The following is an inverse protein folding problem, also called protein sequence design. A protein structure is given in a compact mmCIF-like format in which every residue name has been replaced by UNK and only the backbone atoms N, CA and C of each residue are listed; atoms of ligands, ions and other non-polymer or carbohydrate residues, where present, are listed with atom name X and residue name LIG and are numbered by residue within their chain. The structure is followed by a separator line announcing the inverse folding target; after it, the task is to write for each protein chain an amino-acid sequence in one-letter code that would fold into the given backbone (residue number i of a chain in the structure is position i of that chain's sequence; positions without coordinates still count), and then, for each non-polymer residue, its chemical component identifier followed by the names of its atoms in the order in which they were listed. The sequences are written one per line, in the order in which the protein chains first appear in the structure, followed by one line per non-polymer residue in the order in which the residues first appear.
data_IF_183712537760
#
_entry.id   IF_183712537760
#
_cell.length_a   1.000
_cell.length_b   1.000
_cell.length_c   1.000
_cell.angle_alpha   90.00
_cell.angle_beta   90.00
_cell.angle_gamma   90.00
#
_symmetry.space_group_name_H-M   'P 1'
#
loop_
_entity.id
_entity.type
_entity.pdbx_description
1 polymer ?
#
# COMPACT_ATOMS: atom_id res chain seq x y z
N UNK A 1 30.45 6.17 67.79
CA UNK A 1 30.01 7.57 67.09
C UNK A 1 29.92 6.98 65.41
N UNK A 2 29.07 7.35 64.82
CA UNK A 2 28.76 6.81 63.41
C UNK A 2 28.25 8.01 62.46
N UNK A 3 29.36 8.27 61.75
CA UNK A 3 29.24 9.67 60.79
C UNK A 3 28.44 9.25 59.48
N UNK A 4 27.32 10.04 59.36
CA UNK A 4 26.56 10.06 58.69
C UNK A 4 27.04 10.45 56.88
N UNK A 5 27.41 10.01 56.23
CA UNK A 5 27.65 10.92 54.80
C UNK A 5 26.22 11.35 53.96
N UNK A 6 25.64 12.55 53.95
CA UNK A 6 24.84 13.25 53.30
C UNK A 6 25.36 13.23 51.46
N UNK A 7 24.08 12.47 51.00
CA UNK A 7 24.37 12.09 49.55
C UNK A 7 23.61 13.69 49.11
N UNK A 8 24.56 14.31 48.18
CA UNK A 8 24.00 15.31 47.72
C UNK A 8 23.30 14.88 46.57
N UNK A 9 22.22 14.85 45.92
CA UNK A 9 21.55 14.49 44.97
C UNK A 9 21.63 16.34 44.18
N UNK A 10 22.58 15.92 42.97
CA UNK A 10 22.23 17.23 41.43
C UNK A 10 20.91 17.13 40.88
N UNK A 11 19.86 18.16 40.81
CA UNK A 11 18.96 18.07 40.11
C UNK A 11 19.57 18.08 38.74
N UNK A 12 18.99 17.10 38.19
CA UNK A 12 18.52 16.68 36.49
C UNK A 12 18.14 18.15 35.99
N UNK A 13 18.51 18.76 35.48
CA UNK A 13 18.01 19.93 34.33
C UNK A 13 16.93 19.49 33.40
N UNK A 14 15.84 19.68 33.85
CA UNK A 14 15.09 19.07 32.80
C UNK A 14 15.28 19.96 31.19
N UNK A 15 15.53 19.44 30.20
CA UNK A 15 15.53 20.26 29.00
C UNK A 15 14.34 20.51 28.31
N UNK A 16 14.32 21.68 28.82
CA UNK A 16 12.79 22.77 28.21
C UNK A 16 13.30 23.25 26.78
N UNK A 17 12.61 23.05 26.17
CA UNK A 17 12.42 24.05 25.06
C UNK A 17 12.82 23.54 23.48
N UNK A 18 12.55 22.21 23.15
CA UNK A 18 12.66 22.05 22.05
C UNK A 18 11.26 21.64 21.51
N UNK A 19 10.99 22.31 20.46
CA UNK A 19 9.27 21.87 19.97
C UNK A 19 9.65 20.79 19.63
N UNK A 20 7.79 19.95 19.78
CA UNK A 20 7.96 19.19 19.36
C UNK A 20 7.84 18.45 17.64
N UNK A 21 8.67 17.27 17.59
CA UNK A 21 8.96 17.10 15.93
C UNK A 21 7.26 16.97 15.12
N UNK A 22 7.63 18.61 14.34
CA UNK A 22 5.85 18.54 13.29
C UNK A 22 6.36 16.63 12.72
N UNK A 23 5.22 15.95 12.65
CA UNK A 23 4.75 14.43 12.44
C UNK A 23 4.94 14.95 10.95
N UNK A 24 5.85 13.99 9.84
CA UNK A 24 5.53 13.91 8.66
C UNK A 24 4.42 14.12 8.30
N UNK A 25 3.06 13.14 8.58
CA UNK A 25 1.70 13.34 8.02
C UNK A 25 1.19 14.48 8.05
N UNK A 26 1.34 15.52 9.06
CA UNK A 26 0.53 16.72 8.94
C UNK A 26 0.97 17.52 7.91
N UNK A 27 2.54 17.64 7.39
CA UNK A 27 2.82 18.35 6.40
C UNK A 27 2.09 17.36 4.57
N UNK A 28 1.60 16.41 4.89
CA UNK A 28 1.47 15.32 3.51
C UNK A 28 -0.51 15.94 3.02
N UNK A 29 -0.74 16.54 3.90
CA UNK A 29 -2.51 16.82 4.10
C UNK A 29 -2.55 17.59 3.07
N UNK A 30 -1.72 18.67 2.90
CA UNK A 30 -1.48 19.92 1.57
C UNK A 30 -0.95 19.72 0.59
N UNK A 31 -0.47 18.61 0.10
CA UNK A 31 0.21 17.83 -1.33
C UNK A 31 -0.18 17.06 -1.57
N UNK A 32 -1.03 17.10 -2.90
CA UNK A 32 -1.39 15.38 -3.22
C UNK A 32 -0.64 14.82 -4.19
N UNK A 33 0.35 15.61 -4.73
CA UNK A 33 1.36 15.26 -5.88
C UNK A 33 2.59 16.45 -6.33
N UNK A 34 3.59 16.62 -6.29
CA UNK A 34 4.49 17.59 -7.00
C UNK A 34 4.25 18.68 -7.99
N UNK A 35 3.13 17.78 -8.34
CA UNK A 35 2.98 18.39 -10.18
C UNK A 35 2.15 19.35 -9.86
N UNK A 36 1.16 19.97 -8.84
CA UNK A 36 0.66 20.80 -8.81
C UNK A 36 -1.04 20.70 -10.07
N UNK A 37 -0.83 19.51 -10.64
CA UNK A 37 -2.26 19.33 -11.34
C UNK A 37 -3.82 19.91 -10.77
N UNK A 38 -4.40 20.67 -11.30
CA UNK A 38 -6.02 21.09 -11.09
C UNK A 38 -6.65 20.08 -11.37
N UNK A 39 -7.72 19.64 -10.07
CA UNK A 39 -8.69 18.69 -10.20
C UNK A 39 -9.88 19.31 -11.71
N UNK A 40 -10.15 18.82 -12.29
CA UNK A 40 -11.23 19.44 -13.28
C UNK A 40 -12.44 19.08 -12.64
N UNK A 41 -13.57 19.25 -13.23
CA UNK A 41 -15.02 18.96 -12.61
C UNK A 41 -15.04 17.80 -13.09
N UNK A 42 -15.86 16.89 -12.20
CA UNK A 42 -15.86 15.56 -11.88
C UNK A 42 -17.25 15.12 -12.80
N UNK A 43 -17.10 13.96 -13.84
CA UNK A 43 -18.02 13.43 -14.38
C UNK A 43 -19.36 12.97 -12.83
N UNK A 44 -20.54 13.07 -13.25
CA UNK A 44 -21.43 12.37 -12.26
C UNK A 44 -20.74 10.87 -11.89
N UNK A 45 -20.60 9.79 -12.69
CA UNK A 45 -20.27 9.11 -12.37
C UNK A 45 -18.68 8.77 -11.35
N UNK A 46 -17.91 9.64 -11.52
CA UNK A 46 -16.65 9.94 -10.85
C UNK A 46 -17.17 10.79 -9.53
N UNK A 47 -18.02 11.97 -9.34
CA UNK A 47 -18.86 12.02 -8.41
C UNK A 47 -19.21 11.29 -7.26
N UNK A 48 -20.59 10.42 -8.37
CA UNK A 48 -20.90 9.67 -7.43
C UNK A 48 -19.90 8.41 -6.88
N UNK A 49 -18.73 8.32 -7.57
CA UNK A 49 -17.81 7.12 -6.60
C UNK A 49 -16.99 8.02 -5.87
N UNK A 50 -16.55 8.79 -5.62
CA UNK A 50 -15.97 9.95 -5.49
C UNK A 50 -16.89 9.88 -3.62
N UNK A 51 -18.19 9.57 -3.70
CA UNK A 51 -19.43 9.99 -2.35
C UNK A 51 -19.07 8.32 -1.84
N UNK A 52 -18.84 7.52 -2.59
CA UNK A 52 -18.86 6.00 -2.15
C UNK A 52 -17.48 5.55 -1.96
N UNK A 53 -16.22 6.56 -1.96
CA UNK A 53 -15.58 6.43 -0.65
C UNK A 53 -15.20 6.96 0.29
N UNK A 54 -15.69 8.32 0.35
CA UNK A 54 -15.77 9.11 1.69
C UNK A 54 -17.02 8.21 2.80
N UNK A 55 -17.86 7.25 1.89
CA UNK A 55 -19.12 6.49 3.12
C UNK A 55 -18.34 5.33 3.45
N UNK A 56 -17.28 4.76 2.91
CA UNK A 56 -16.87 3.63 3.11
C UNK A 56 -15.65 3.99 3.71
N UNK A 57 -14.50 4.64 3.72
CA UNK A 57 -13.61 4.69 4.37
C UNK A 57 -13.09 6.17 4.90
N UNK A 58 -13.94 7.11 4.30
CA UNK A 58 -14.29 8.13 5.84
C UNK A 58 -13.46 9.41 5.19
N UNK A 59 -13.14 9.25 3.25
CA UNK A 59 -12.04 10.20 2.62
C UNK A 59 -11.86 9.89 1.29
N UNK A 60 -11.99 10.73 0.45
CA UNK A 60 -11.54 9.94 -0.99
C UNK A 60 -9.78 10.05 -0.66
N UNK A 61 -9.88 8.66 -1.57
CA UNK A 61 -7.95 8.22 -1.85
C UNK A 61 -7.42 9.26 -2.79
N UNK A 62 -6.12 10.07 -2.35
CA UNK A 62 -4.70 10.55 -2.70
C UNK A 62 -5.06 10.25 -4.19
N UNK A 63 -4.93 9.36 -4.62
CA UNK A 63 -4.76 8.28 -6.00
C UNK A 63 -5.87 8.94 -6.85
N UNK A 64 -6.82 8.84 -6.44
CA UNK A 64 -8.15 9.30 -7.31
C UNK A 64 -8.06 10.76 -7.44
N UNK A 65 -7.71 11.55 -6.96
CA UNK A 65 -7.62 12.95 -6.65
C UNK A 65 -6.49 13.60 -7.09
N UNK A 66 -5.77 12.37 -7.21
CA UNK A 66 -4.05 12.71 -8.22
C UNK A 66 -4.54 12.70 -9.63
N UNK A 67 -5.48 11.27 -9.68
CA UNK A 67 -5.57 11.44 -11.48
C UNK A 67 -7.20 12.47 -12.17
N UNK A 68 -7.47 12.93 -10.65
CA UNK A 68 -8.62 14.25 -11.41
C UNK A 68 -8.45 14.99 -12.02
N UNK A 69 -6.88 15.26 -12.73
CA UNK A 69 -7.07 16.56 -13.68
C UNK A 69 -7.29 16.24 -15.03
N UNK A 70 -7.70 15.22 -15.53
CA UNK A 70 -8.28 14.28 -16.27
C UNK A 70 -9.60 13.24 -16.34
N UNK A 71 -10.55 13.52 -16.39
CA UNK A 71 -11.53 12.31 -16.11
C UNK A 71 -11.14 11.15 -16.84
N UNK A 72 -11.09 11.30 -17.94
CA UNK A 72 -10.98 10.20 -19.03
C UNK A 72 -9.67 8.98 -18.54
N UNK A 73 -8.96 9.68 -17.63
CA UNK A 73 -7.76 8.76 -17.28
C UNK A 73 -8.15 8.52 -15.70
N UNK A 74 -9.15 9.07 -15.35
CA UNK A 74 -9.46 8.73 -13.52
C UNK A 74 -10.43 7.50 -14.18
N UNK A 75 -11.29 7.56 -15.13
CA UNK A 75 -12.20 6.49 -15.32
C UNK A 75 -11.63 5.03 -15.82
N UNK A 76 -10.68 5.01 -16.52
CA UNK A 76 -9.49 3.88 -16.85
C UNK A 76 -8.67 3.55 -15.94
N UNK A 77 -8.44 4.18 -15.02
CA UNK A 77 -7.99 3.84 -13.59
C UNK A 77 -8.66 3.26 -12.40
N UNK A 78 -9.67 3.87 -12.60
CA UNK A 78 -10.85 3.29 -11.60
C UNK A 78 -11.46 2.08 -12.24
N UNK A 79 -11.45 2.22 -13.16
CA UNK A 79 -12.00 0.45 -14.36
C UNK A 79 -11.28 -0.57 -13.75
N UNK A 80 -10.11 -0.45 -14.18
CA UNK A 80 -8.80 -1.41 -13.95
C UNK A 80 -8.57 -1.67 -12.76
N UNK A 81 -8.59 -0.78 -11.96
CA UNK A 81 -8.85 -1.04 -10.56
C UNK A 81 -9.71 -1.66 -10.16
N UNK A 82 -10.88 -1.41 -10.31
CA UNK A 82 -12.26 -2.03 -9.73
C UNK A 82 -12.16 -3.68 -10.41
N UNK A 83 -12.00 -3.59 -11.50
CA UNK A 83 -12.10 -4.82 -12.12
C UNK A 83 -10.85 -6.17 -11.20
N UNK A 84 -9.37 -5.80 -11.33
CA UNK A 84 -8.63 -6.54 -11.01
C UNK A 84 -8.69 -6.28 -9.02
N UNK A 85 -8.88 -5.48 -8.58
CA UNK A 85 -8.49 -5.40 -7.03
C UNK A 85 -10.06 -5.89 -6.58
N UNK A 86 -11.79 -5.73 -7.10
CA UNK A 86 -12.71 -6.12 -6.42
C UNK A 86 -13.69 -6.78 -7.02
N UNK A 87 -13.88 -7.07 -8.65
CA UNK A 87 -14.46 -8.14 -9.08
C UNK A 87 -14.09 -9.60 -8.69
N UNK A 88 -15.47 -10.32 -8.89
CA UNK A 88 -15.20 -12.13 -8.86
C UNK A 88 -13.89 -12.67 -9.29
N UNK A 89 -13.08 -13.30 -8.63
CA UNK A 89 -11.70 -13.72 -9.12
C UNK A 89 -12.00 -15.28 -8.36
N UNK A 90 -10.48 -16.13 -8.72
CA UNK A 90 -9.82 -17.32 -8.19
C UNK A 90 -9.24 -16.63 -6.36
N UNK A 91 -9.05 -15.42 -6.97
CA UNK A 91 -7.78 -14.84 -5.57
C UNK A 91 -8.73 -14.21 -4.76
N UNK A 92 -8.62 -14.44 -3.62
CA UNK A 92 -9.47 -14.15 -2.61
C UNK A 92 -9.20 -12.15 -2.54
N UNK A 93 -9.42 -11.35 -1.81
CA UNK A 93 -9.32 -10.05 -1.56
C UNK A 93 -7.88 -9.97 -1.04
N UNK A 94 -7.48 -10.73 -0.17
CA UNK A 94 -6.17 -11.02 1.08
C UNK A 94 -5.23 -10.55 -0.22
N UNK A 95 -5.31 -12.08 -0.80
CA UNK A 95 -4.31 -12.00 -1.91
C UNK A 95 -3.59 -10.82 -2.68
N UNK A 96 -4.80 -10.46 -3.06
CA UNK A 96 -4.89 -8.97 -4.10
C UNK A 96 -4.32 -8.05 -3.18
N UNK A 97 -3.91 -7.89 -2.58
CA UNK A 97 -3.32 -6.92 -1.70
C UNK A 97 -2.17 -7.15 -0.88
N UNK A 98 -1.70 -8.59 -0.81
CA UNK A 98 -0.30 -9.02 -0.48
C UNK A 98 0.12 -8.82 -1.54
N UNK A 99 -0.24 -9.25 -3.02
CA UNK A 99 0.54 -9.12 -3.95
C UNK A 99 0.51 -7.35 -4.63
N UNK A 100 -0.24 -6.60 -4.21
CA UNK A 100 0.00 -5.23 -4.04
C UNK A 100 0.96 -4.64 -3.76
N UNK A 101 0.77 -5.14 -2.03
CA UNK A 101 2.21 -4.90 -0.98
C UNK A 101 3.54 -5.40 -1.40
N UNK A 102 3.28 -6.69 -1.89
CA UNK A 102 4.79 -7.38 -1.88
C UNK A 102 5.61 -6.44 -3.42
N UNK A 103 4.84 -6.18 -4.57
CA UNK A 103 5.36 -5.54 -5.48
C UNK A 103 5.67 -4.36 -5.31
N UNK A 104 4.48 -3.28 -4.27
CA UNK A 104 5.21 -1.99 -4.13
C UNK A 104 6.27 -1.80 -3.13
N UNK A 105 6.49 -3.07 -2.54
CA UNK A 105 8.21 -3.09 -1.57
C UNK A 105 8.98 -3.57 -2.33
N UNK A 106 9.26 -4.15 -3.62
CA UNK A 106 10.24 -4.25 -4.71
C UNK A 106 10.56 -3.20 -4.81
N UNK A 107 9.12 -2.11 -5.44
CA UNK A 107 9.50 -0.98 -6.19
C UNK A 107 9.54 0.36 -5.37
N UNK A 108 10.00 0.17 -3.84
CA UNK A 108 9.96 1.17 -2.49
C UNK A 108 8.51 2.27 -2.94
N UNK A 109 7.45 1.98 -3.37
CA UNK A 109 6.61 2.63 -3.42
C UNK A 109 6.09 3.20 -2.29
N UNK A 110 6.42 4.43 -1.63
CA UNK A 110 5.44 4.68 -0.44
C UNK A 110 4.10 4.99 -0.19
N UNK A 111 3.54 5.69 -1.29
CA UNK A 111 2.22 5.40 -1.39
C UNK A 111 1.49 4.28 -1.28
N UNK A 112 1.84 3.41 -2.23
CA UNK A 112 1.23 1.90 -2.38
C UNK A 112 1.67 1.35 -1.12
N UNK A 113 2.64 1.34 -0.33
CA UNK A 113 2.99 0.46 0.77
C UNK A 113 2.25 0.83 1.67
N UNK A 114 1.67 2.27 2.10
CA UNK A 114 0.80 2.48 2.92
C UNK A 114 -0.59 2.35 3.03
N UNK A 115 -0.94 2.87 1.47
CA UNK A 115 -2.55 2.47 1.33
C UNK A 115 -3.02 0.89 1.26
N UNK A 116 -1.92 0.25 0.93
CA UNK A 116 -2.50 -1.50 0.80
C UNK A 116 -1.77 -2.22 1.89
N UNK A 117 -0.87 -1.84 2.63
CA UNK A 117 -0.38 -1.89 4.10
C UNK A 117 -1.67 -1.69 5.01
N UNK A 118 -2.02 -1.22 4.96
CA UNK A 118 -3.57 -0.73 5.28
C UNK A 118 -4.41 -1.49 5.60
N UNK A 119 -4.98 -1.83 3.83
CA UNK A 119 -5.64 -2.86 3.38
C UNK A 119 -5.44 -4.64 4.21
N UNK A 120 -4.17 -4.94 4.09
CA UNK A 120 -3.96 -5.62 4.32
C UNK A 120 -4.21 -6.05 6.36
N UNK A 121 -3.57 -5.16 6.83
CA UNK A 121 -3.66 -5.53 8.02
C UNK A 121 -5.04 -5.43 8.39
N UNK A 122 -6.02 -4.62 7.64
CA UNK A 122 -7.50 -4.76 7.80
C UNK A 122 -8.30 -6.17 7.23
N UNK A 123 -7.75 -6.64 6.05
CA UNK A 123 -8.29 -7.70 5.76
C UNK A 123 -7.86 -9.19 6.90
N UNK A 124 -6.80 -8.87 7.01
CA UNK A 124 -6.13 -10.43 8.03
C UNK A 124 -6.21 -10.11 8.95
N UNK A 125 -6.76 -8.82 9.86
CA UNK A 125 -7.22 -8.73 11.38
C UNK A 125 -5.61 -9.21 12.27
N UNK A 126 -4.48 -8.40 10.98
CA UNK A 126 -3.54 -9.06 12.03
C UNK A 126 -2.52 -7.56 11.17
N UNK A 127 -2.11 -6.72 12.15
CA UNK A 127 -1.26 -5.85 12.27
C UNK A 127 0.39 -6.51 11.54
N UNK A 128 0.87 -7.29 12.36
CA UNK A 128 2.19 -7.89 12.14
C UNK A 128 2.15 -8.69 10.72
N UNK A 129 1.18 -9.20 10.00
CA UNK A 129 1.20 -9.67 8.76
C UNK A 129 1.45 -8.15 7.85
N UNK A 130 0.58 -7.32 8.22
CA UNK A 130 0.72 -6.51 7.23
C UNK A 130 2.27 -5.33 7.13
N UNK A 131 3.06 -5.38 8.53
CA UNK A 131 4.39 -5.19 8.37
C UNK A 131 5.19 -5.92 7.87
N UNK A 132 5.14 -7.09 8.46
CA UNK A 132 6.25 -8.03 7.39
C UNK A 132 6.29 -8.37 5.70
N UNK A 133 4.87 -7.91 5.06
CA UNK A 133 4.08 -7.79 3.61
C UNK A 133 4.93 -6.71 3.46
N UNK A 134 5.26 -5.32 4.07
CA UNK A 134 5.90 -4.29 3.70
C UNK A 134 7.42 -4.39 3.47
N UNK A 135 8.15 -5.20 4.68
CA UNK A 135 9.58 -4.96 5.24
C UNK A 135 9.90 -6.35 4.28
N UNK A 136 9.66 -7.35 4.26
CA UNK A 136 9.98 -8.90 3.88
C UNK A 136 9.00 -9.52 3.89
N UNK A 137 8.23 -10.10 3.04
CA UNK A 137 7.08 -10.88 2.81
C UNK A 137 7.33 -12.30 3.66
N UNK A 138 8.80 -12.78 3.19
CA UNK A 138 9.20 -13.98 3.32
C UNK A 138 9.42 -14.37 5.01
N UNK A 139 9.13 -13.64 5.96
CA UNK A 139 9.38 -13.28 7.51
C UNK A 139 8.26 -13.90 7.99
N UNK A 140 7.05 -14.23 7.11
CA UNK A 140 5.87 -14.03 7.39
C UNK A 140 5.27 -15.65 7.16
N UNK A 141 4.79 -16.02 8.28
CA UNK A 141 3.58 -17.28 8.19
C UNK A 141 2.40 -17.96 7.17
N UNK A 142 3.44 -17.53 5.69
CA UNK A 142 2.31 -18.17 4.73
C UNK A 142 1.90 -19.31 3.96
N UNK A 143 0.84 -19.47 3.87
CA UNK A 143 0.41 -21.11 3.31
C UNK A 143 1.98 -20.88 2.05
N UNK A 144 1.62 -22.30 1.20
CA UNK A 144 1.81 -22.61 0.14
C UNK A 144 1.87 -22.09 -0.79
N UNK A 145 0.47 -21.95 -0.99
CA UNK A 145 -0.29 -20.65 -1.98
C UNK A 145 0.14 -19.48 -2.20
N UNK A 146 0.08 -19.13 -0.56
CA UNK A 146 0.39 -17.37 -0.73
C UNK A 146 1.93 -17.39 -1.24
N UNK A 147 2.78 -17.88 -0.71
CA UNK A 147 4.16 -18.04 -0.78
C UNK A 147 4.52 -17.79 -2.07
N UNK A 148 3.75 -19.21 -3.08
CA UNK A 148 3.89 -19.23 -4.84
C UNK A 148 3.97 -18.18 -5.10
N UNK A 149 2.57 -17.41 -4.90
CA UNK A 149 1.83 -16.76 -5.24
C UNK A 149 3.11 -15.11 -5.13
N UNK A 150 2.87 -15.08 -3.99
CA UNK A 150 3.86 -13.85 -3.85
C UNK A 150 5.68 -13.99 -4.02
N UNK A 151 5.84 -15.11 -4.34
CA UNK A 151 7.62 -14.94 -5.05
C UNK A 151 7.41 -15.35 -6.28
N UNK A 152 5.92 -15.28 -7.54
CA UNK A 152 6.22 -15.34 -8.76
C UNK A 152 6.08 -13.95 -8.94
N UNK A 153 4.92 -12.97 -8.43
CA UNK A 153 4.53 -11.40 -8.02
C UNK A 153 6.01 -10.68 -7.99
N UNK A 154 6.83 -11.09 -7.21
CA UNK A 154 8.03 -10.26 -6.72
C UNK A 154 8.94 -10.99 -8.08
N UNK A 155 9.11 -11.64 -8.28
CA UNK A 155 10.08 -12.25 -9.41
C UNK A 155 9.54 -11.19 -10.69
N UNK A 156 7.99 -11.66 -10.89
CA UNK A 156 7.49 -10.90 -12.37
C UNK A 156 8.10 -9.13 -11.85
N UNK A 157 8.17 -8.74 -11.12
CA UNK A 157 8.36 -7.27 -10.68
C UNK A 157 9.68 -6.82 -11.32
N UNK A 158 10.91 -7.70 -10.50
CA UNK A 158 12.03 -7.72 -10.63
C UNK A 158 12.52 -7.85 -11.88
N UNK A 159 12.58 -9.33 -12.30
CA UNK A 159 13.27 -9.81 -13.37
C UNK A 159 11.67 -10.10 -14.49
N UNK A 160 11.43 -9.58 -15.15
CA UNK A 160 10.07 -9.78 -16.07
C UNK A 160 10.63 -10.88 -17.06
N UNK A 161 12.02 -10.40 -17.78
CA UNK A 161 12.48 -11.62 -18.33
C UNK A 161 12.82 -13.04 -18.37
N UNK A 162 12.56 -13.00 -17.00
CA UNK A 162 13.12 -14.56 -16.36
C UNK A 162 12.07 -15.30 -16.71
N UNK A 163 10.88 -14.94 -16.39
CA UNK A 163 9.66 -15.73 -15.91
C UNK A 163 9.20 -16.87 -17.05
N UNK A 164 9.62 -17.87 -16.25
CA UNK A 164 9.48 -19.34 -17.41
C UNK A 164 8.38 -19.95 -17.07
N UNK A 165 8.34 -21.25 -17.86
CA UNK A 165 7.17 -22.24 -17.45
C UNK A 165 7.45 -22.98 -15.88
N UNK A 166 8.72 -23.48 -15.44
CA UNK A 166 8.65 -23.82 -14.23
C UNK A 166 8.07 -22.55 -13.27
N UNK A 167 7.88 -21.42 -13.43
CA UNK A 167 7.70 -20.55 -12.34
C UNK A 167 5.58 -20.25 -12.58
N UNK A 168 5.46 -20.82 -13.84
CA UNK A 168 3.94 -21.00 -14.13
C UNK A 168 3.20 -22.08 -13.45
N UNK A 169 4.56 -23.25 -13.58
CA UNK A 169 3.79 -24.77 -12.81
C UNK A 169 4.24 -24.59 -11.45
N UNK A 170 4.70 -24.03 -10.74
CA UNK A 170 4.94 -23.67 -9.41
C UNK A 170 3.32 -23.42 -8.70
N UNK A 171 2.66 -22.48 -9.51
CA UNK A 171 1.67 -22.09 -9.54
C UNK A 171 0.66 -22.59 -9.33
N UNK A 172 0.56 -23.58 -10.24
CA UNK A 172 -0.47 -24.70 -10.68
C UNK A 172 -0.16 -25.98 -9.62
N UNK A 173 0.74 -26.02 -9.08
CA UNK A 173 1.08 -27.10 -8.28
C UNK A 173 0.51 -27.07 -7.15
N UNK A 174 0.13 -25.62 -6.52
CA UNK A 174 -0.85 -25.07 -5.45
C UNK A 174 -1.89 -24.73 -5.14
N UNK A 175 -2.47 -25.05 -6.36
CA UNK A 175 -3.75 -25.13 -6.89
C UNK A 175 -4.53 -23.40 -8.02
N UNK A 176 -3.70 -22.94 -8.22
CA UNK A 176 -4.14 -21.95 -8.92
C UNK A 176 -4.24 -22.62 -10.58
N UNK A 177 -5.40 -21.68 -11.10
CA UNK A 177 -5.90 -22.20 -12.38
C UNK A 177 -4.90 -20.91 -13.18
N UNK A 178 -5.33 -21.29 -14.74
CA UNK A 178 -4.82 -20.78 -15.54
C UNK A 178 -5.15 -18.92 -15.49
N UNK A 179 -6.46 -18.85 -15.21
CA UNK A 179 -7.15 -17.90 -14.97
C UNK A 179 -6.57 -17.03 -14.16
N UNK A 180 -6.65 -17.84 -12.55
CA UNK A 180 -5.30 -17.34 -11.66
C UNK A 180 -4.45 -16.82 -12.11
N UNK A 181 -3.44 -17.53 -12.56
CA UNK A 181 -2.00 -16.93 -12.63
C UNK A 181 -2.38 -15.62 -13.54
N UNK A 182 -3.42 -15.22 -14.83
CA UNK A 182 -3.61 -14.47 -15.74
C UNK A 182 -3.99 -12.90 -14.55
N UNK A 183 -4.61 -13.33 -13.39
CA UNK A 183 -5.45 -12.10 -12.43
C UNK A 183 -3.98 -12.16 -12.08
N UNK A 184 -3.21 -12.68 -11.25
CA UNK A 184 -1.69 -12.55 -9.98
C UNK A 184 -0.62 -11.71 -11.56
N UNK A 185 -0.41 -12.43 -12.96
CA UNK A 185 0.26 -11.10 -13.24
C UNK A 185 -0.16 -9.98 -13.72
N UNK A 186 -1.39 -9.87 -13.72
CA UNK A 186 -2.40 -8.66 -14.09
C UNK A 186 -2.26 -7.53 -12.81
N UNK A 187 -2.26 -8.56 -11.49
CA UNK A 187 -2.40 -7.62 -10.77
C UNK A 187 -1.28 -6.62 -9.98
N UNK A 188 0.08 -7.94 -10.81
CA UNK A 188 1.20 -7.27 -10.46
C UNK A 188 2.00 -6.18 -11.74
N UNK A 189 1.14 -6.53 -12.78
CA UNK A 189 1.47 -4.69 -13.80
C UNK A 189 0.97 -3.89 -13.07
N UNK A 190 -0.33 -4.06 -13.23
CA UNK A 190 -0.86 -2.68 -12.46
C UNK A 190 -0.33 -1.65 -11.26
N UNK A 191 -0.27 -2.92 -10.18
CA UNK A 191 0.93 -1.92 -9.36
C UNK A 191 2.70 -1.62 -9.90
N UNK A 192 3.03 -2.44 -10.73
CA UNK A 192 4.09 -1.78 -11.04
C UNK A 192 3.90 -0.51 -12.19
N UNK A 193 3.03 -0.49 -12.52
CA UNK A 193 2.66 0.96 -13.22
C UNK A 193 2.29 1.83 -12.35
N UNK A 194 1.35 1.47 -11.51
CA UNK A 194 0.81 2.42 -10.36
C UNK A 194 1.96 3.44 -9.41
N UNK A 195 3.02 2.47 -8.78
CA UNK A 195 3.81 2.77 -8.28
C UNK A 195 4.94 3.58 -8.79
N UNK A 196 5.14 3.13 -10.19
CA UNK A 196 5.92 3.99 -10.88
C UNK A 196 5.51 5.37 -11.35
N UNK A 197 4.47 5.56 -11.24
CA UNK A 197 3.35 6.94 -11.33
C UNK A 197 3.48 7.86 -10.18
N UNK A 198 2.79 7.15 -8.91
CA UNK A 198 2.86 7.46 -7.47
C UNK A 198 4.73 8.26 -7.41
N UNK A 199 5.29 7.35 -7.58
CA UNK A 199 6.70 7.63 -7.49
C UNK A 199 7.53 8.40 -8.03
N UNK A 200 7.06 8.45 -9.36
CA UNK A 200 7.25 9.68 -10.60
C UNK A 200 6.60 11.22 -10.21
N UNK A 201 5.57 11.33 -9.52
CA UNK A 201 4.73 12.27 -9.22
C UNK A 201 4.73 12.50 -7.39
N UNK A 202 5.70 12.33 -7.24
CA UNK A 202 5.51 12.23 -5.60
C UNK A 202 4.40 12.12 -4.88
N UNK A 203 3.30 11.01 -5.11
CA UNK A 203 2.19 11.17 -4.75
C UNK A 203 1.89 11.41 -2.94
N UNK A 204 1.12 12.05 -2.45
CA UNK A 204 1.17 10.96 -0.92
C UNK A 204 -0.04 10.25 -0.56
N UNK A 205 0.08 9.61 -0.03
CA UNK A 205 -1.17 8.29 0.54
C UNK A 205 -1.70 9.71 2.03
N UNK A 206 -3.72 9.02 1.83
CA UNK A 206 -4.02 9.91 3.10
C UNK A 206 -3.46 9.81 4.63
N UNK A 207 -3.33 10.49 5.48
CA UNK A 207 -2.66 9.81 6.67
C UNK A 207 -3.66 9.15 7.42
N UNK A 208 -4.28 9.00 7.39
CA UNK A 208 -5.89 8.03 7.99
C UNK A 208 -5.03 6.55 7.50
N UNK A 209 -4.31 6.24 6.57
CA UNK A 209 -3.92 4.68 6.28
C UNK A 209 -2.79 4.72 7.06
N UNK A 210 -2.05 5.38 8.25
CA UNK A 210 -0.70 4.88 9.02
C UNK A 210 -1.64 4.21 10.21
N UNK A 211 -2.80 5.30 10.87
CA UNK A 211 -3.72 4.72 11.77
C UNK A 211 -4.82 3.69 11.74
N UNK A 212 -4.58 3.15 10.47
CA UNK A 212 -5.81 2.05 10.34
C UNK A 212 -5.35 0.54 10.81
N UNK A 213 -5.98 -0.33 11.47
CA UNK A 213 -6.42 -1.40 11.65
C UNK A 213 -4.91 -1.69 12.84
N UNK A 214 -4.74 -0.65 13.06
CA UNK A 214 -3.22 -0.83 14.29
C UNK A 214 -3.68 -1.29 15.14
#
# INVERSE_FOLDING_TARGET
MASQRQKSGNPVKSKSGEPPRRSQAADDDAVITALGLKEAAPTDAMAAYFKKCEEKLGFVPNVLRAYAFDMPKLEAFVAMYNDLMLAPSGLTKLEREMIAVAVSSVNRCYYCLTAHGAAVRALSDDPVLGELMVMNYRAAKLSPRERAMLDFAVKLTAEPWAIEEPDREALRKVGFSARDIWDIAAVAGFFNMSNRVASATDMRPNPLYHGQAR
#
